data_IF_627500580207
#
_entry.id   IF_627500580207
#
_cell.length_a   1.000
_cell.length_b   1.000
_cell.length_c   1.000
_cell.angle_alpha   90.00
_cell.angle_beta   90.00
_cell.angle_gamma   90.00
#
_symmetry.space_group_name_H-M   'P 1'
#
loop_
_entity.id
_entity.type
_entity.pdbx_description
1 polymer ?
#
# COMPACT_ATOMS: atom_id res chain seq x y z
N UNK A 1 -3.38 -28.15 -5.61
CA UNK A 1 -3.60 -26.96 -5.18
C UNK A 1 -1.92 -25.96 -6.14
N UNK A 2 -3.03 -24.86 -6.44
CA UNK A 2 -2.02 -23.83 -7.35
C UNK A 2 -0.71 -23.47 -6.54
N UNK A 3 0.43 -23.22 -6.97
CA UNK A 3 1.47 -22.15 -6.00
C UNK A 3 1.30 -20.93 -6.62
N UNK A 4 0.88 -20.17 -5.37
CA UNK A 4 0.38 -19.10 -5.83
C UNK A 4 2.08 -18.18 -5.30
N UNK A 5 2.05 -17.77 -6.68
CA UNK A 5 3.56 -16.50 -6.93
C UNK A 5 3.76 -15.57 -5.70
N UNK A 6 4.78 -15.24 -5.16
CA UNK A 6 4.83 -14.08 -4.85
C UNK A 6 5.72 -13.18 -5.84
N UNK A 7 4.32 -11.92 -6.24
CA UNK A 7 4.39 -10.90 -7.52
C UNK A 7 4.34 -11.78 -8.69
N UNK A 8 2.63 -12.26 -8.75
CA UNK A 8 3.11 -12.52 -9.98
C UNK A 8 2.56 -11.73 -11.05
N UNK A 9 2.75 -10.61 -10.88
CA UNK A 9 2.12 -8.93 -11.93
C UNK A 9 3.73 -9.00 -12.22
N UNK A 10 4.50 -8.95 -11.54
CA UNK A 10 5.56 -8.67 -11.99
C UNK A 10 6.11 -7.07 -11.59
N UNK A 11 5.28 -6.59 -10.29
CA UNK A 11 5.73 -5.17 -9.75
C UNK A 11 7.24 -5.12 -9.41
N UNK A 12 7.63 -3.63 -9.83
CA UNK A 12 8.97 -3.56 -9.67
C UNK A 12 9.09 -3.42 -7.98
N UNK A 13 10.46 -3.21 -7.30
CA UNK A 13 10.60 -3.15 -5.96
C UNK A 13 9.57 -1.66 -5.57
N UNK A 14 9.50 -0.95 -5.60
CA UNK A 14 9.20 0.37 -5.53
C UNK A 14 7.05 0.31 -5.58
N UNK A 15 7.06 -0.79 -6.45
CA UNK A 15 5.65 -0.85 -6.89
C UNK A 15 5.16 -1.53 -6.10
N UNK A 16 5.69 -2.42 -5.20
CA UNK A 16 5.21 -3.91 -4.66
C UNK A 16 5.82 -2.84 -3.11
N UNK A 17 6.38 -2.28 -2.66
CA UNK A 17 6.37 -1.56 -1.27
C UNK A 17 5.76 -0.48 -0.87
N UNK A 18 5.30 0.12 -2.09
CA UNK A 18 3.94 1.04 -2.16
C UNK A 18 2.71 0.41 -1.97
N UNK A 19 2.78 -0.87 -2.61
CA UNK A 19 1.25 -1.73 -2.18
C UNK A 19 1.39 -2.23 -1.04
N UNK A 20 2.21 -2.54 -0.14
CA UNK A 20 2.16 -3.37 1.16
C UNK A 20 2.11 -1.99 1.79
N UNK A 21 2.38 -0.50 1.71
CA UNK A 21 2.47 -0.07 2.67
C UNK A 21 0.97 0.79 3.00
N UNK A 22 0.42 0.46 1.84
CA UNK A 22 -1.15 0.94 1.19
C UNK A 22 -1.99 -0.06 1.86
N UNK A 23 -1.68 -1.11 1.83
CA UNK A 23 -2.64 -2.49 2.64
C UNK A 23 -2.11 -2.43 3.57
N UNK A 24 -0.78 -1.80 4.50
CA UNK A 24 -1.20 -1.86 5.68
C UNK A 24 -2.06 -0.08 5.93
N UNK A 25 -1.97 0.60 5.70
CA UNK A 25 -2.90 2.03 6.10
C UNK A 25 -4.25 1.98 5.79
N UNK A 26 -4.70 1.41 4.73
CA UNK A 26 -5.68 0.33 4.56
C UNK A 26 -6.83 -0.29 5.71
N UNK A 27 -5.25 -1.03 6.47
CA UNK A 27 -6.27 -2.38 7.40
C UNK A 27 -5.90 -0.96 8.90
N UNK A 28 -5.68 0.33 9.21
CA UNK A 28 -5.66 0.97 10.23
C UNK A 28 -6.69 1.88 10.38
N UNK A 29 -7.75 1.51 11.08
CA UNK A 29 -8.53 1.66 11.19
C UNK A 29 -8.95 3.70 11.15
N UNK A 30 -7.83 4.22 11.79
CA UNK A 30 -7.41 5.75 11.52
C UNK A 30 -7.30 6.48 10.52
N UNK A 31 -6.35 5.59 9.15
CA UNK A 31 -5.93 5.95 7.74
C UNK A 31 -6.64 5.18 6.45
N UNK A 32 -7.54 4.41 7.14
CA UNK A 32 -8.13 3.49 6.33
C UNK A 32 -9.41 2.93 6.47
N UNK A 33 -10.20 2.67 5.66
CA UNK A 33 -12.12 2.42 5.63
C UNK A 33 -11.80 0.64 4.60
N UNK A 34 -12.35 -0.25 5.01
CA UNK A 34 -12.51 -1.16 4.41
C UNK A 34 -13.89 -1.09 3.96
N UNK A 35 -14.30 -1.54 2.43
CA UNK A 35 -16.06 -1.85 2.12
C UNK A 35 -15.98 -3.52 2.54
N UNK A 36 -17.17 -4.06 3.83
CA UNK A 36 -16.71 -5.16 3.64
C UNK A 36 -17.88 -5.87 2.54
N UNK A 37 -18.53 -5.27 2.49
CA UNK A 37 -19.44 -6.12 0.89
C UNK A 37 -18.62 -6.54 -0.10
N UNK A 38 -17.43 -5.32 -0.79
CA UNK A 38 -16.30 -5.12 -2.21
C UNK A 38 -15.27 -5.80 -1.78
N UNK A 39 -14.70 -5.75 -0.57
CA UNK A 39 -13.22 -6.08 -0.02
C UNK A 39 -12.14 -4.93 -0.68
N UNK A 40 -13.11 -3.65 -1.21
CA UNK A 40 -12.15 -2.63 -1.09
C UNK A 40 -11.84 -1.81 0.23
N UNK A 41 -10.20 -1.11 -0.17
CA UNK A 41 -10.47 -0.25 0.88
C UNK A 41 -10.07 1.08 0.32
N UNK A 42 -10.13 2.29 0.73
CA UNK A 42 -9.98 3.37 0.81
C UNK A 42 -8.69 4.29 1.43
N UNK A 43 -8.28 4.50 1.30
CA UNK A 43 -7.08 5.51 2.30
C UNK A 43 -7.37 6.55 2.41
N UNK A 44 -8.09 7.50 3.97
CA UNK A 44 -8.23 8.11 3.85
C UNK A 44 -7.11 9.35 4.21
N UNK A 45 -6.27 8.72 4.82
CA UNK A 45 -5.34 9.75 4.80
C UNK A 45 -3.97 9.09 4.17
N UNK A 46 -3.24 9.60 3.07
CA UNK A 46 -1.95 9.21 2.67
C UNK A 46 -0.74 10.20 3.30
N UNK A 47 0.24 9.28 4.24
CA UNK A 47 1.02 9.81 5.00
C UNK A 47 1.85 10.35 3.92
N UNK A 48 2.39 11.84 4.66
CA UNK A 48 3.09 12.44 4.08
C UNK A 48 4.66 12.21 4.89
N UNK A 49 5.84 12.11 3.95
CA UNK A 49 6.96 12.25 5.20
C UNK A 49 6.88 13.78 6.11
N UNK A 50 7.35 12.76 7.24
CA UNK A 50 7.80 14.08 8.41
C UNK A 50 9.38 13.30 8.98
N UNK A 51 10.57 14.76 8.08
CA UNK A 51 11.50 14.25 8.45
C UNK A 51 12.23 12.80 7.77
N UNK A 52 12.48 12.09 8.42
CA UNK A 52 13.47 11.19 7.33
C UNK A 52 12.41 9.54 7.50
N UNK A 53 11.31 10.03 7.94
CA UNK A 53 10.53 8.90 8.39
C UNK A 53 8.93 9.22 8.09
N UNK A 54 7.95 8.12 7.92
CA UNK A 54 6.88 8.24 7.35
C UNK A 54 5.97 7.25 8.38
N UNK A 55 5.10 7.12 9.28
CA UNK A 55 3.76 6.64 10.01
C UNK A 55 2.96 6.45 9.28
N UNK A 56 2.65 4.85 9.11
CA UNK A 56 1.97 3.84 8.21
C UNK A 56 1.22 3.11 9.39
N UNK A 57 0.22 3.23 9.71
CA UNK A 57 -0.64 2.92 11.03
C UNK A 57 0.18 3.09 12.18
N UNK A 58 0.52 1.78 12.77
CA UNK A 58 1.37 1.48 14.47
C UNK A 58 2.71 1.26 13.38
N UNK A 59 3.21 1.66 12.31
CA UNK A 59 4.94 1.56 12.40
C UNK A 59 5.06 2.81 11.60
N UNK A 60 6.30 2.83 12.00
CA UNK A 60 7.54 3.84 11.40
C UNK A 60 8.39 2.99 10.16
N UNK A 61 8.06 3.88 8.96
CA UNK A 61 8.33 3.47 7.59
C UNK A 61 9.40 4.35 7.02
N UNK A 62 11.00 4.71 6.51
CA UNK A 62 11.97 5.61 6.13
C UNK A 62 11.22 5.88 4.86
N UNK A 63 11.45 7.16 4.99
CA UNK A 63 11.01 7.89 3.95
C UNK A 63 11.35 7.32 2.23
N UNK A 64 12.50 7.40 2.48
CA UNK A 64 13.15 6.79 1.49
C UNK A 64 11.84 4.91 0.66
N UNK A 65 11.41 4.16 1.38
CA UNK A 65 10.77 2.86 1.39
C UNK A 65 9.36 3.89 1.01
N UNK A 66 8.90 4.71 1.30
CA UNK A 66 7.55 5.29 1.23
C UNK A 66 7.80 6.33 0.09
N UNK A 67 8.52 6.46 -0.25
CA UNK A 67 9.03 7.53 -1.51
C UNK A 67 7.99 7.21 -2.66
N UNK A 68 7.23 6.27 -3.33
CA UNK A 68 6.64 5.96 -4.09
C UNK A 68 4.81 6.37 -3.93
N UNK A 69 4.40 6.83 -2.85
CA UNK A 69 2.99 7.79 -2.06
C UNK A 69 3.10 9.02 -3.47
N UNK A 70 4.42 9.12 -3.17
CA UNK A 70 4.58 10.91 -4.02
C UNK A 70 4.92 10.63 -5.64
N UNK A 71 4.73 9.61 -6.24
CA UNK A 71 5.16 9.00 -7.37
C UNK A 71 3.91 8.79 -8.24
N UNK A 72 3.08 10.02 -9.08
CA UNK A 72 2.07 8.98 -10.08
C UNK A 72 2.11 7.99 -11.12
N UNK A 73 3.47 7.48 -11.29
CA UNK A 73 3.75 6.11 -12.13
C UNK A 73 3.91 4.96 -11.28
N UNK A 74 3.94 5.44 -9.86
CA UNK A 74 3.56 3.86 -9.03
C UNK A 74 2.27 3.91 -9.60
N UNK A 75 1.13 4.91 -8.78
CA UNK A 75 -0.18 4.57 -9.02
C UNK A 75 -0.85 4.24 -10.32
N UNK A 76 -0.30 4.57 -11.27
CA UNK A 76 -0.82 4.48 -12.56
C UNK A 76 -0.65 2.80 -13.58
N UNK A 77 0.86 2.65 -13.10
CA UNK A 77 1.15 1.14 -12.80
C UNK A 77 0.25 0.37 -12.57
N UNK A 78 0.16 0.29 -10.93
CA UNK A 78 -0.64 -0.38 -10.37
C UNK A 78 -2.24 -0.01 -10.50
N UNK A 79 -3.04 0.62 -10.89
CA UNK A 79 -4.16 0.69 -11.63
C UNK A 79 -4.21 0.04 -12.82
N UNK A 80 -3.21 0.06 -13.78
CA UNK A 80 -3.32 -0.52 -15.13
C UNK A 80 -3.28 -2.49 -14.57
N UNK A 81 -2.80 -2.83 -13.47
CA UNK A 81 -2.82 -3.80 -12.85
C UNK A 81 -3.70 -4.12 -12.33
N UNK A 82 -4.68 -3.54 -11.82
CA UNK A 82 -6.22 -3.47 -11.32
C UNK A 82 -5.91 -3.91 -10.02
N UNK A 83 -4.65 -3.90 -9.55
CA UNK A 83 -4.53 -3.54 -7.76
C UNK A 83 -5.04 -1.92 -7.24
N UNK A 84 -5.21 -1.23 -7.43
CA UNK A 84 -5.94 0.16 -7.19
C UNK A 84 -6.98 0.72 -8.30
N UNK A 85 -8.03 1.59 -7.93
CA UNK A 85 -8.46 2.56 -8.99
C UNK A 85 -7.86 3.47 -9.22
N UNK A 86 -8.29 4.07 -10.65
CA UNK A 86 -7.84 5.50 -10.70
C UNK A 86 -7.99 6.75 -9.91
N UNK A 87 -7.62 7.58 -9.28
CA UNK A 87 -7.87 8.74 -8.76
C UNK A 87 -6.77 9.31 -8.06
N UNK A 88 -5.78 8.79 -7.99
CA UNK A 88 -4.30 9.47 -7.09
C UNK A 88 -4.19 10.94 -8.28
N UNK A 89 -3.67 11.91 -7.33
CA UNK A 89 -4.30 11.88 -5.77
C UNK A 89 -5.01 12.30 -4.95
N UNK A 90 -6.61 12.24 -5.64
CA UNK A 90 -7.80 12.66 -5.37
C UNK A 90 -8.51 11.35 -3.91
N UNK A 91 -8.28 10.20 -4.64
CA UNK A 91 -8.24 9.37 -3.88
C UNK A 91 -7.69 7.93 -4.67
N UNK A 92 -7.18 7.32 -3.30
CA UNK A 92 -6.52 5.98 -3.60
C UNK A 92 -7.52 4.89 -3.08
N UNK A 93 -8.04 3.91 -3.55
CA UNK A 93 -8.37 3.02 -3.39
C UNK A 93 -8.22 1.81 -3.69
N UNK A 94 -7.49 0.74 -3.02
CA UNK A 94 -7.19 -0.69 -3.31
C UNK A 94 -8.54 -1.43 -3.53
N UNK A 95 -8.27 -2.28 -4.74
CA UNK A 95 -8.86 -3.01 -5.21
C UNK A 95 -9.20 -4.19 -4.32
N UNK A 96 -10.29 -5.51 -3.77
CA UNK A 96 -10.00 -6.87 -3.28
C UNK A 96 -8.67 -7.38 -3.39
N UNK A 97 -8.65 -7.56 -5.06
CA UNK A 97 -7.18 -8.29 -5.88
C UNK A 97 -5.94 -7.24 -4.93
N UNK A 98 -5.93 -5.79 -4.99
CA UNK A 98 -4.70 -5.26 -4.45
C UNK A 98 -4.73 -5.34 -2.90
N UNK A 99 -5.73 -5.38 -2.14
CA UNK A 99 -5.81 -5.75 -0.37
C UNK A 99 -5.25 -7.40 -0.54
N UNK A 100 -5.53 -7.99 -1.06
CA UNK A 100 -5.12 -9.43 -0.90
C UNK A 100 -3.45 -10.01 -1.69
N UNK A 101 -3.51 -9.37 -2.45
CA UNK A 101 -1.61 -9.39 -3.34
C UNK A 101 -0.87 -9.37 -2.33
N UNK A 102 -0.24 -10.79 -2.64
CA UNK A 102 1.03 -11.28 -1.33
C UNK A 102 2.51 -10.74 -2.23
N UNK A 103 2.58 -9.58 -2.07
CA UNK A 103 3.91 -8.65 -2.13
C UNK A 103 5.57 -9.40 -1.61
N UNK A 104 5.10 -10.26 -0.78
CA UNK A 104 6.71 -11.03 0.03
C UNK A 104 7.43 -9.94 0.37
N UNK A 105 6.80 -8.92 1.30
CA UNK A 105 7.24 -7.42 2.11
C UNK A 105 6.42 -7.64 3.21
N UNK A 106 5.27 -8.31 3.19
CA UNK A 106 4.77 -7.88 4.55
C UNK A 106 5.64 -8.12 6.26
N UNK A 107 5.97 -8.87 6.05
CA UNK A 107 6.87 -9.14 7.58
C UNK A 107 8.10 -8.17 7.48
N UNK A 108 8.71 -7.72 6.56
CA UNK A 108 9.93 -6.59 6.44
C UNK A 108 9.42 -5.42 6.79
N UNK A 109 8.28 -4.72 6.75
CA UNK A 109 8.46 -3.35 7.20
C UNK A 109 8.00 -3.13 8.54
N UNK A 110 7.94 -4.09 9.63
CA UNK A 110 7.30 -3.95 10.84
C UNK A 110 8.34 -3.68 12.01
N UNK A 111 8.82 -2.82 11.88
CA UNK A 111 9.37 -1.97 13.25
C UNK A 111 8.41 -1.09 13.85
N UNK A 112 7.76 -1.98 14.85
CA UNK A 112 7.49 -0.65 15.89
C UNK A 112 7.83 0.15 16.57
N UNK A 113 7.11 1.26 16.13
CA UNK A 113 7.57 2.74 16.69
C UNK A 113 7.26 2.68 18.04
N UNK A 114 8.89 2.35 18.52
CA UNK A 114 9.01 3.05 20.14
C UNK A 114 8.81 4.21 19.92
N UNK A 115 7.36 4.90 20.46
CA UNK A 115 7.61 6.66 21.00
C UNK A 115 6.34 6.34 21.90
#
# INVERSE_FOLDING_TARGET
MAFVRKNPLKLNNLQLRTLVLAQVIAKDPNSGKIDEATGEATLLRVPHAHGDHVHVGKFTVAARDASGFDNPAVWVALARKGLVKEGYPASIVLTKDGMEYDTGLGDHFLEESDH
#
